data_IF_416310238955
#
_entry.id   IF_416310238955
#
_cell.length_a   1.000
_cell.length_b   1.000
_cell.length_c   1.000
_cell.angle_alpha   90.00
_cell.angle_beta   90.00
_cell.angle_gamma   90.00
#
_symmetry.space_group_name_H-M   'P 1'
#
loop_
_entity.id
_entity.type
_entity.pdbx_description
1 polymer ?
#
# COMPACT_ATOMS: atom_id res chain seq x y z
N UNK A 1 26.15 23.40 -17.27
CA UNK A 1 27.02 23.30 -16.13
C UNK A 1 26.29 24.33 -14.86
N UNK A 2 25.44 23.64 -13.59
CA UNK A 2 25.36 24.13 -13.00
C UNK A 2 25.34 23.52 -11.61
N UNK A 3 25.97 23.51 -10.78
CA UNK A 3 27.00 23.62 -9.52
C UNK A 3 25.80 22.62 -8.96
N UNK A 4 26.29 21.70 -8.25
CA UNK A 4 25.19 20.95 -7.08
C UNK A 4 26.08 21.06 -6.00
N UNK A 5 25.46 22.25 -4.95
CA UNK A 5 26.19 22.38 -4.27
C UNK A 5 26.15 21.30 -2.79
N UNK A 6 27.10 21.36 -2.23
CA UNK A 6 27.16 20.26 -0.99
C UNK A 6 26.59 21.45 0.28
N UNK A 7 25.38 20.75 0.83
CA UNK A 7 25.21 21.18 2.17
C UNK A 7 25.09 20.15 3.01
N UNK A 8 26.13 20.74 4.24
CA UNK A 8 26.23 20.18 5.80
C UNK A 8 25.35 20.65 6.62
N UNK A 9 25.40 19.29 7.28
CA UNK A 9 24.74 19.71 8.76
C UNK A 9 23.03 20.11 9.35
N UNK A 10 22.89 19.49 9.78
CA UNK A 10 20.76 19.81 9.72
C UNK A 10 19.85 19.19 8.95
N UNK A 11 20.07 18.01 8.48
CA UNK A 11 18.93 18.08 7.43
C UNK A 11 17.71 17.17 8.45
N UNK A 12 16.95 17.78 7.82
CA UNK A 12 15.56 17.42 7.55
C UNK A 12 15.86 16.30 6.38
N UNK A 13 15.27 15.23 6.84
CA UNK A 13 15.55 14.40 5.85
C UNK A 13 14.88 14.60 4.98
N UNK A 14 15.21 14.87 3.99
CA UNK A 14 15.34 15.41 1.95
C UNK A 14 14.09 13.90 1.99
N UNK A 15 12.80 14.58 1.55
CA UNK A 15 12.39 13.41 0.71
C UNK A 15 12.35 12.89 -0.60
N UNK A 16 13.01 12.31 -0.65
CA UNK A 16 13.28 11.98 -2.36
C UNK A 16 11.68 10.90 -2.80
N UNK A 17 11.17 11.52 -4.20
CA UNK A 17 10.04 11.65 -4.91
C UNK A 17 10.81 10.24 -5.99
N UNK A 18 10.02 9.61 -6.22
CA UNK A 18 10.13 8.89 -7.36
C UNK A 18 9.19 8.98 -8.70
N UNK A 19 8.02 9.96 -8.05
CA UNK A 19 7.81 10.63 -9.45
C UNK A 19 8.75 11.69 -9.68
N UNK A 20 9.25 12.71 -9.36
CA UNK A 20 10.35 13.71 -9.48
C UNK A 20 11.21 13.20 -10.20
N UNK A 21 11.90 11.92 -9.69
CA UNK A 21 13.39 11.43 -10.58
C UNK A 21 12.77 11.15 -11.95
N UNK A 22 11.63 10.50 -12.14
CA UNK A 22 11.34 10.23 -13.24
C UNK A 22 10.70 11.01 -14.35
N UNK A 23 10.35 12.34 -13.54
CA UNK A 23 10.16 13.33 -14.21
C UNK A 23 11.21 14.37 -14.61
N UNK A 24 12.45 14.17 -13.91
CA UNK A 24 14.12 14.86 -14.43
C UNK A 24 14.23 13.76 -15.10
N UNK A 25 14.41 12.54 -15.16
CA UNK A 25 14.88 11.55 -16.27
C UNK A 25 14.33 10.40 -15.90
N UNK A 26 13.75 9.80 -17.03
CA UNK A 26 13.01 8.27 -17.05
C UNK A 26 13.75 7.73 -17.30
N UNK A 27 14.79 7.66 -18.08
CA UNK A 27 15.55 6.38 -18.74
C UNK A 27 16.85 6.09 -17.42
N UNK A 28 17.04 6.57 -16.64
CA UNK A 28 17.87 6.47 -15.31
C UNK A 28 17.28 6.35 -14.41
N UNK A 29 17.88 5.39 -14.12
CA UNK A 29 17.25 4.67 -12.62
C UNK A 29 18.52 4.74 -11.56
N UNK A 30 18.75 5.62 -10.40
CA UNK A 30 19.92 5.62 -9.35
C UNK A 30 19.69 4.27 -9.28
N UNK A 31 21.79 4.38 -9.14
CA UNK A 31 22.29 2.87 -8.38
C UNK A 31 21.33 2.54 -6.61
N UNK A 32 21.28 3.41 -5.73
CA UNK A 32 20.27 3.42 -4.33
C UNK A 32 19.13 2.54 -4.81
N UNK A 33 18.23 2.42 -5.79
CA UNK A 33 16.85 1.59 -6.43
C UNK A 33 17.52 0.58 -7.26
N UNK A 34 18.62 0.38 -7.76
CA UNK A 34 18.87 -1.09 -8.22
C UNK A 34 19.05 -2.31 -7.36
N UNK A 35 18.42 -3.16 -7.53
CA UNK A 35 18.62 -4.28 -6.62
C UNK A 35 20.00 -5.41 -7.36
N UNK A 36 20.62 -5.57 -6.24
CA UNK A 36 21.82 -6.77 -6.70
C UNK A 36 21.58 -7.65 -7.20
N UNK A 37 22.51 -8.37 -7.97
CA UNK A 37 22.31 -9.51 -9.03
C UNK A 37 21.47 -10.36 -8.57
N UNK A 38 22.14 -10.97 -6.92
CA UNK A 38 21.34 -12.07 -6.70
C UNK A 38 20.06 -11.98 -6.04
N UNK A 39 19.54 -10.38 -5.92
CA UNK A 39 18.07 -10.65 -5.63
C UNK A 39 17.29 -9.71 -7.00
N UNK A 40 17.60 -10.35 -8.17
CA UNK A 40 16.72 -9.99 -9.00
C UNK A 40 16.31 -11.15 -9.63
N UNK A 41 15.34 -10.96 -10.48
CA UNK A 41 14.21 -11.99 -10.92
C UNK A 41 14.90 -12.82 -11.33
N UNK A 42 15.15 -13.99 -11.37
CA UNK A 42 15.66 -15.20 -12.68
C UNK A 42 15.07 -15.46 -13.54
N UNK A 43 15.75 -15.44 -14.81
CA UNK A 43 14.21 -15.29 -15.89
C UNK A 43 13.63 -16.79 -16.38
N UNK A 44 14.02 -18.12 -15.45
CA UNK A 44 13.53 -19.32 -15.34
C UNK A 44 12.20 -18.94 -14.24
N UNK A 45 11.83 -18.28 -13.14
CA UNK A 45 11.45 -17.62 -12.11
C UNK A 45 10.43 -17.12 -12.65
N UNK A 46 10.29 -15.92 -13.70
CA UNK A 46 9.02 -15.22 -13.95
C UNK A 46 7.86 -16.20 -14.93
N UNK A 47 8.63 -17.26 -15.35
CA UNK A 47 7.54 -18.45 -16.29
C UNK A 47 6.74 -18.74 -15.61
N UNK A 48 7.26 -19.23 -14.19
CA UNK A 48 6.58 -20.46 -13.45
C UNK A 48 5.21 -20.52 -12.34
N UNK A 49 4.42 -19.28 -12.38
CA UNK A 49 3.04 -19.27 -11.91
C UNK A 49 2.55 -18.90 -13.12
N UNK A 50 2.23 -20.04 -13.25
CA UNK A 50 0.75 -19.98 -13.86
C UNK A 50 -0.52 -19.55 -12.83
N UNK A 51 -0.77 -18.51 -13.62
CA UNK A 51 -2.30 -17.52 -13.43
C UNK A 51 -2.88 -18.96 -12.53
N UNK A 52 -3.52 -19.91 -13.03
CA UNK A 52 -4.50 -21.03 -12.85
C UNK A 52 -4.18 -20.96 -10.95
N UNK A 53 -3.20 -20.84 -9.91
CA UNK A 53 -2.83 -21.82 -8.82
C UNK A 53 -3.50 -20.15 -7.62
N UNK A 54 -3.74 -19.41 -7.91
CA UNK A 54 -4.38 -17.72 -6.67
C UNK A 54 -6.03 -18.68 -6.18
N UNK A 55 -6.16 -19.08 -5.13
CA UNK A 55 -7.48 -19.34 -4.94
C UNK A 55 -8.41 -17.73 -5.00
N UNK A 56 -9.23 -17.92 -5.80
CA UNK A 56 -10.41 -17.14 -5.56
C UNK A 56 -11.33 -18.04 -4.99
N UNK A 57 -11.78 -16.63 -4.06
CA UNK A 57 -12.88 -16.97 -2.83
C UNK A 57 -13.76 -16.09 -3.10
N UNK A 58 -15.39 -16.69 -3.16
CA UNK A 58 -16.48 -15.46 -3.50
C UNK A 58 -16.96 -15.29 -2.06
N UNK A 59 -16.47 -14.32 -1.31
CA UNK A 59 -16.79 -13.73 -0.05
C UNK A 59 -18.42 -13.61 0.26
N UNK A 60 -19.51 -13.35 -0.77
CA UNK A 60 -20.54 -14.43 -0.54
C UNK A 60 -20.94 -15.19 -0.02
N UNK A 61 -20.52 -16.26 -0.41
CA UNK A 61 -20.44 -17.68 0.10
C UNK A 61 -19.95 -17.67 1.41
N UNK A 62 -19.15 -16.85 1.96
CA UNK A 62 -18.29 -16.82 3.34
C UNK A 62 -19.89 -16.57 4.30
N UNK A 63 -20.37 -14.96 3.57
CA UNK A 63 -21.56 -14.39 4.94
C UNK A 63 -22.65 -15.42 4.88
N UNK A 64 -22.67 -16.41 3.85
CA UNK A 64 -23.78 -17.38 4.88
C UNK A 64 -24.14 -18.61 5.19
N UNK A 65 -22.73 -18.68 5.61
CA UNK A 65 -22.47 -20.16 6.37
C UNK A 65 -22.60 -21.30 6.33
N UNK A 66 -23.31 -21.17 4.80
CA UNK A 66 -23.34 -22.72 4.81
C UNK A 66 -22.67 -23.52 3.56
N UNK A 67 -21.32 -22.87 3.11
CA UNK A 67 -20.40 -23.49 2.01
C UNK A 67 -19.08 -24.24 2.92
N UNK A 68 -19.30 -25.11 2.87
CA UNK A 68 -17.88 -26.14 3.88
C UNK A 68 -17.17 -25.85 2.50
N UNK A 69 -17.33 -25.61 1.38
CA UNK A 69 -16.52 -25.90 0.26
C UNK A 69 -15.73 -24.63 0.18
N UNK A 70 -16.37 -23.59 0.41
CA UNK A 70 -15.68 -21.96 0.41
C UNK A 70 -14.82 -21.83 1.89
N UNK A 71 -15.04 -22.52 2.80
CA UNK A 71 -14.51 -22.69 4.41
C UNK A 71 -13.17 -23.43 3.74
N UNK A 72 -13.22 -24.51 3.36
CA UNK A 72 -11.81 -25.52 3.24
C UNK A 72 -11.47 -24.24 2.12
N UNK A 73 -11.66 -24.12 0.58
CA UNK A 73 -11.04 -22.78 -0.01
C UNK A 73 -10.07 -21.62 1.08
N UNK A 74 -11.04 -21.30 1.93
CA UNK A 74 -10.30 -19.88 2.73
C UNK A 74 -8.83 -21.00 3.08
N UNK A 75 -9.44 -21.85 3.58
CA UNK A 75 -8.38 -22.80 4.96
C UNK A 75 -6.96 -23.16 4.02
N UNK A 76 -7.85 -23.71 3.23
CA UNK A 76 -6.30 -23.99 2.31
C UNK A 76 -5.23 -23.09 1.37
N UNK A 77 -6.08 -22.06 1.61
CA UNK A 77 -5.44 -20.90 0.46
C UNK A 77 -4.52 -20.26 1.69
N UNK A 78 -5.38 -19.86 2.69
CA UNK A 78 -4.32 -19.85 3.84
C UNK A 78 -3.08 -20.22 4.35
N UNK A 79 -2.94 -22.00 3.60
CA UNK A 79 -1.83 -22.86 4.27
C UNK A 79 -0.79 -23.32 2.77
N UNK A 80 -1.49 -23.41 1.77
CA UNK A 80 -0.70 -23.48 0.71
C UNK A 80 -0.68 -22.77 0.45
N UNK A 81 -1.06 -21.34 0.10
CA UNK A 81 -0.73 -19.88 -0.83
C UNK A 81 -1.19 -18.82 0.35
N UNK A 82 -0.44 -18.64 1.12
CA UNK A 82 -0.68 -17.24 1.86
C UNK A 82 -1.06 -16.03 1.48
N UNK A 83 -1.33 -16.43 0.12
CA UNK A 83 -2.06 -14.94 -0.34
C UNK A 83 -3.51 -15.82 -1.57
N UNK A 84 -4.50 -15.07 -1.45
CA UNK A 84 -6.00 -15.26 -2.17
C UNK A 84 -6.62 -14.17 -2.76
N UNK A 85 -7.14 -14.18 -3.86
CA UNK A 85 -8.03 -13.56 -4.11
C UNK A 85 -9.44 -13.27 -3.93
N UNK A 86 -10.15 -12.77 -3.03
CA UNK A 86 -11.86 -11.97 -2.92
C UNK A 86 -12.43 -11.59 -3.49
N UNK A 87 -13.66 -12.24 -3.93
CA UNK A 87 -14.55 -11.59 -4.85
C UNK A 87 -15.84 -11.05 -4.34
N UNK A 88 -16.60 -10.46 -4.70
CA UNK A 88 -18.33 -9.96 -4.24
C UNK A 88 -17.85 -9.93 -2.92
N UNK A 89 -17.22 -8.91 -2.29
CA UNK A 89 -16.68 -8.61 -0.96
C UNK A 89 -17.44 -7.69 -0.37
N UNK A 90 -18.59 -6.74 -1.31
CA UNK A 90 -19.44 -5.29 -0.61
C UNK A 90 -18.46 -3.92 -0.92
N UNK A 91 -16.87 -4.39 -0.44
CA UNK A 91 -15.89 -2.71 -0.68
C UNK A 91 -15.88 -2.41 -1.86
N UNK A 92 -16.44 -3.00 -3.28
CA UNK A 92 -16.42 -2.83 -4.50
C UNK A 92 -16.80 -1.30 -4.98
N UNK A 93 -17.77 -1.14 -3.78
CA UNK A 93 -18.84 -0.02 -4.08
C UNK A 93 -18.13 1.12 -3.32
N UNK A 94 -17.13 1.19 -2.67
CA UNK A 94 -16.45 2.32 -2.13
C UNK A 94 -14.80 2.26 -2.71
N UNK A 95 -14.62 1.45 -3.35
CA UNK A 95 -13.43 1.44 -4.33
C UNK A 95 -13.12 2.48 -4.97
N UNK A 96 -14.38 2.75 -6.09
CA UNK A 96 -13.60 4.48 -7.32
C UNK A 96 -13.15 5.53 -6.30
N UNK A 97 -14.07 5.62 -5.47
CA UNK A 97 -13.69 6.85 -4.75
C UNK A 97 -12.39 6.84 -3.88
N UNK A 98 -11.93 5.74 -3.00
CA UNK A 98 -11.16 5.94 -2.81
C UNK A 98 -10.17 5.71 -3.29
N UNK A 99 -9.52 5.01 -4.86
CA UNK A 99 -8.62 4.89 -6.05
C UNK A 99 -9.09 6.82 -6.08
N UNK A 100 -9.83 7.51 -6.82
CA UNK A 100 -9.81 8.89 -7.18
C UNK A 100 -9.37 9.63 -5.72
N UNK A 101 -9.27 9.76 -4.58
CA UNK A 101 -8.89 10.11 -3.73
C UNK A 101 -6.98 10.14 -3.40
N UNK A 102 -6.70 9.02 -3.83
CA UNK A 102 -5.28 8.34 -3.85
C UNK A 102 -4.66 9.39 -5.07
N UNK A 103 -5.54 9.26 -5.95
CA UNK A 103 -4.62 9.88 -7.70
C UNK A 103 -4.64 11.05 -7.43
N UNK A 104 -5.77 12.08 -6.76
CA UNK A 104 -5.72 13.59 -6.31
C UNK A 104 -4.55 13.97 -5.62
N UNK A 105 -3.69 13.04 -4.46
CA UNK A 105 -2.90 13.35 -3.37
C UNK A 105 -1.08 13.00 -4.77
N UNK A 106 -1.38 12.01 -5.40
CA UNK A 106 -0.30 12.23 -6.06
C UNK A 106 0.05 12.66 -7.33
N UNK A 107 -1.18 13.73 -8.08
CA UNK A 107 -1.41 14.55 -9.09
C UNK A 107 -0.89 15.67 -8.43
N UNK A 108 -0.77 15.98 -6.91
CA UNK A 108 -0.48 17.33 -6.20
C UNK A 108 1.52 17.51 -6.91
N UNK A 109 1.64 18.77 -6.83
CA UNK A 109 3.10 19.24 -6.79
C UNK A 109 3.99 18.92 -5.24
N UNK A 110 5.15 18.35 -5.53
CA UNK A 110 6.00 17.85 -4.27
C UNK A 110 5.61 18.84 -3.33
N UNK A 111 5.87 19.93 -3.71
CA UNK A 111 5.78 21.12 -2.54
C UNK A 111 4.54 20.95 -1.36
N UNK A 112 3.47 20.36 -2.05
CA UNK A 112 2.05 20.04 -1.61
C UNK A 112 2.16 18.66 -0.40
N UNK A 113 2.14 17.93 -1.54
CA UNK A 113 2.92 16.55 -0.87
C UNK A 113 3.68 16.40 0.79
N UNK A 114 4.66 17.35 0.70
CA UNK A 114 5.76 17.76 1.35
C UNK A 114 4.84 18.12 2.68
N UNK A 115 3.98 19.10 2.50
CA UNK A 115 3.01 19.36 3.83
C UNK A 115 2.92 17.89 4.85
N UNK A 116 2.46 16.54 4.25
CA UNK A 116 2.46 15.72 5.15
C UNK A 116 3.03 14.43 4.94
N UNK A 117 4.80 14.93 4.99
CA UNK A 117 5.91 14.26 5.22
C UNK A 117 5.85 13.42 6.49
N UNK A 118 6.18 12.08 6.11
CA UNK A 118 6.53 11.23 7.32
C UNK A 118 8.05 11.84 8.13
N UNK A 119 7.84 11.92 9.09
CA UNK A 119 9.10 12.35 10.30
C UNK A 119 9.81 11.29 10.40
N UNK A 120 11.15 11.47 10.52
CA UNK A 120 12.26 10.39 11.29
C UNK A 120 11.50 8.99 11.91
N UNK A 121 11.11 10.20 13.08
CA UNK A 121 10.44 8.64 14.15
C UNK A 121 9.64 8.37 14.38
N UNK A 122 8.48 8.79 13.31
CA UNK A 122 7.16 8.28 12.85
C UNK A 122 7.17 7.27 11.66
N UNK A 123 5.83 6.59 11.61
CA UNK A 123 5.43 5.52 10.72
C UNK A 123 4.13 6.13 9.24
N UNK A 124 3.75 7.08 9.64
CA UNK A 124 2.65 7.98 9.41
C UNK A 124 2.99 9.29 8.32
N UNK A 125 2.42 9.41 7.43
CA UNK A 125 3.06 10.37 5.95
C UNK A 125 3.40 9.98 5.06
N UNK A 126 3.49 11.15 4.26
CA UNK A 126 4.40 11.08 2.62
C UNK A 126 5.54 10.82 2.77
N UNK A 127 6.12 9.73 1.83
CA UNK A 127 7.75 9.37 2.17
C UNK A 127 8.08 7.87 2.41
N UNK A 128 9.29 8.14 1.80
CA UNK A 128 9.46 6.54 2.18
C UNK A 128 10.63 6.35 3.77
N UNK A 129 10.45 5.28 4.56
CA UNK A 129 11.58 5.18 5.85
C UNK A 129 12.77 5.37 4.90
N UNK A 130 13.64 6.42 5.47
CA UNK A 130 14.81 6.27 5.15
C UNK A 130 16.45 5.93 6.50
N UNK A 131 15.87 5.00 7.36
CA UNK A 131 16.84 4.57 8.47
C UNK A 131 17.45 3.88 8.29
N UNK A 132 17.62 3.45 7.16
CA UNK A 132 19.11 2.92 6.69
C UNK A 132 19.72 2.89 5.19
N UNK A 133 20.38 3.56 5.67
CA UNK A 133 21.55 4.22 4.57
C UNK A 133 22.19 3.05 3.57
N UNK A 134 21.98 2.40 4.03
CA UNK A 134 22.72 0.93 3.08
C UNK A 134 21.53 0.31 2.47
N UNK A 135 20.48 0.25 3.15
CA UNK A 135 19.37 -0.17 2.22
C UNK A 135 18.94 -0.14 0.37
N UNK A 136 19.11 -0.85 -0.07
CA UNK A 136 18.11 -0.54 -1.39
C UNK A 136 16.59 -0.17 -1.57
N UNK A 137 16.27 0.80 -2.10
CA UNK A 137 15.02 1.53 -2.25
C UNK A 137 14.26 1.04 -2.92
N UNK A 138 12.78 1.19 -2.25
CA UNK A 138 11.88 0.49 -3.12
C UNK A 138 11.32 1.43 -4.44
N UNK A 139 11.08 1.30 -5.70
CA UNK A 139 10.90 2.22 -6.90
C UNK A 139 9.13 2.85 -6.71
N UNK A 140 9.27 3.57 -5.51
CA UNK A 140 7.73 3.67 -5.12
C UNK A 140 7.48 5.33 -4.69
N UNK A 141 6.02 5.95 -4.21
CA UNK A 141 5.89 7.11 -3.48
C UNK A 141 5.13 6.59 -2.46
N UNK A 142 4.94 6.58 -1.19
CA UNK A 142 3.79 6.44 -0.37
C UNK A 142 3.22 7.49 0.61
N UNK A 143 1.78 6.92 0.63
CA UNK A 143 1.41 7.91 1.76
C UNK A 143 0.90 6.44 2.70
N UNK A 144 1.33 7.10 3.87
CA UNK A 144 0.99 5.89 5.20
C UNK A 144 -0.10 6.43 6.19
N UNK A 145 -1.01 6.33 6.20
CA UNK A 145 -1.55 6.30 7.29
C UNK A 145 -2.84 5.49 7.79
N UNK A 146 -2.91 5.56 9.06
CA UNK A 146 -3.59 4.33 10.17
C UNK A 146 -4.88 5.10 10.18
N UNK A 147 -5.81 4.27 9.52
CA UNK A 147 -7.05 4.09 9.24
C UNK A 147 -8.15 3.63 10.19
N UNK A 148 -7.32 3.06 11.25
CA UNK A 148 -8.51 1.90 11.93
C UNK A 148 -7.65 1.56 13.50
N UNK A 149 -8.05 1.99 14.71
CA UNK A 149 -9.62 1.93 15.46
C UNK A 149 -9.72 3.69 14.52
N UNK A 150 -10.76 4.27 14.82
CA UNK A 150 -11.08 5.52 14.33
C UNK A 150 -10.48 6.69 15.52
N UNK A 151 -10.41 6.38 16.89
CA UNK A 151 -9.90 7.44 17.85
C UNK A 151 -7.99 7.30 18.03
N UNK A 152 -7.65 6.63 16.64
CA UNK A 152 -6.23 6.33 16.49
C UNK A 152 -5.88 7.26 15.49
N UNK A 153 -6.71 7.41 14.75
CA UNK A 153 -6.25 8.49 13.21
C UNK A 153 -5.83 9.49 13.78
N UNK A 154 -4.28 9.73 13.11
CA UNK A 154 -4.01 11.13 13.16
C UNK A 154 -4.19 11.99 11.82
N UNK A 155 -5.06 12.55 11.91
CA UNK A 155 -5.51 13.40 10.58
C UNK A 155 -4.60 15.06 10.30
N UNK A 156 -3.45 14.91 11.17
CA UNK A 156 -2.38 15.78 10.69
C UNK A 156 -1.82 15.50 9.30
N UNK A 157 -1.57 14.00 9.23
CA UNK A 157 -0.78 13.59 7.90
C UNK A 157 -2.25 12.72 6.30
N UNK A 158 -3.57 13.51 6.87
CA UNK A 158 -4.53 12.86 5.83
C UNK A 158 -4.51 14.49 5.36
N UNK A 159 -4.58 14.44 3.96
CA UNK A 159 -5.12 15.52 2.84
C UNK A 159 -6.22 15.92 3.10
N UNK A 160 -6.90 16.46 4.06
CA UNK A 160 -8.40 17.19 4.02
C UNK A 160 -9.02 18.31 3.81
N UNK A 161 -7.35 19.06 3.33
CA UNK A 161 -7.42 19.84 1.77
C UNK A 161 -8.46 19.25 0.53
N UNK A 162 -7.92 18.24 0.48
CA UNK A 162 -8.89 17.50 -0.98
C UNK A 162 -10.06 17.43 -0.71
N UNK A 163 -11.45 17.34 -1.33
CA UNK A 163 -12.40 17.52 -1.06
C UNK A 163 -12.67 15.96 -1.34
N UNK A 164 -13.68 15.14 0.11
CA UNK A 164 -13.95 13.90 -0.19
C UNK A 164 -12.82 13.22 0.14
N UNK A 165 -11.89 13.40 0.26
CA UNK A 165 -10.75 12.60 0.83
C UNK A 165 -10.24 11.65 1.97
N UNK A 166 -10.95 12.38 3.15
CA UNK A 166 -11.54 11.33 4.30
C UNK A 166 -12.37 11.00 4.19
N UNK A 167 -13.66 11.74 3.85
CA UNK A 167 -14.58 10.38 3.48
C UNK A 167 -14.47 9.26 2.63
N UNK A 168 -13.85 9.38 1.54
CA UNK A 168 -13.21 8.16 0.56
C UNK A 168 -12.76 7.33 1.47
N UNK A 169 -11.74 7.76 2.34
CA UNK A 169 -10.79 6.86 3.15
C UNK A 169 -11.47 6.26 4.49
N UNK A 170 -12.25 6.88 5.03
CA UNK A 170 -13.40 5.94 6.04
C UNK A 170 -14.14 5.55 5.41
N UNK A 171 -15.27 5.56 4.56
CA UNK A 171 -15.80 4.63 3.87
C UNK A 171 -15.21 3.35 3.43
N UNK A 172 -14.01 3.45 2.60
CA UNK A 172 -13.36 2.08 2.21
C UNK A 172 -12.44 1.48 3.66
N UNK A 173 -12.61 2.32 4.42
CA UNK A 173 -11.76 1.69 5.78
C UNK A 173 -12.89 0.87 6.76
N UNK A 174 -13.95 1.07 6.79
CA UNK A 174 -15.15 0.82 7.21
C UNK A 174 -15.57 -0.24 6.35
N UNK A 175 -15.55 -0.63 5.23
CA UNK A 175 -15.77 -1.86 4.79
C UNK A 175 -14.76 -2.65 4.86
N UNK A 176 -13.87 -1.91 4.51
CA UNK A 176 -12.73 -3.41 4.59
C UNK A 176 -12.35 -4.06 5.94
N UNK A 177 -12.50 -3.53 7.26
CA UNK A 177 -12.91 -3.95 8.84
C UNK A 177 -14.27 -4.92 8.62
N UNK A 178 -15.06 -4.66 8.13
CA UNK A 178 -16.51 -5.61 8.00
C UNK A 178 -15.51 -6.61 7.56
N UNK A 179 -14.76 -6.59 6.01
CA UNK A 179 -13.92 -7.85 5.29
C UNK A 179 -13.23 -8.57 6.40
N UNK A 180 -12.46 -8.11 6.45
CA UNK A 180 -11.31 -8.73 7.85
C UNK A 180 -12.05 -9.59 9.27
N UNK A 181 -13.23 -8.54 9.25
CA UNK A 181 -13.75 -9.19 10.51
C UNK A 181 -14.39 -10.62 9.96
N UNK A 182 -14.95 -10.67 9.01
CA UNK A 182 -15.64 -11.90 8.45
C UNK A 182 -14.79 -12.83 8.18
N UNK A 183 -13.84 -12.99 7.33
CA UNK A 183 -12.45 -13.13 6.91
C UNK A 183 -12.13 -14.55 8.66
N UNK A 184 -11.74 -13.73 9.38
CA UNK A 184 -11.05 -13.50 10.82
C UNK A 184 -12.08 -14.77 11.42
N UNK A 185 -13.43 -14.34 11.54
CA UNK A 185 -14.87 -15.30 12.01
C UNK A 185 -14.36 -16.69 11.51
N UNK A 186 -14.18 -16.68 10.18
CA UNK A 186 -14.51 -17.75 9.56
C UNK A 186 -13.36 -18.71 9.61
N UNK A 187 -11.73 -18.03 9.86
CA UNK A 187 -10.87 -18.82 10.17
C UNK A 187 -10.80 -19.29 11.25
N UNK A 188 -11.62 -19.16 12.45
CA UNK A 188 -11.51 -19.62 13.87
C UNK A 188 -12.53 -20.62 14.10
N UNK A 189 -11.86 -21.45 14.37
CA UNK A 189 -13.46 -22.70 14.59
C UNK A 189 -14.03 -21.91 15.86
N UNK A 190 -15.39 -22.35 15.87
CA UNK A 190 -16.14 -21.86 16.80
C UNK A 190 -16.00 -23.29 17.85
N UNK A 191 -15.24 -23.20 19.07
CA UNK A 191 -14.88 -24.02 20.15
C UNK A 191 -15.88 -24.01 21.02
#
# INVERSE_FOLDING_TARGET
MQQVEALGNGTCSTIISVQEIVRSDAENVPERYIRNPDDRPKSSEISLVPDDHLPVIDFSLLAHSFCFMTKSKLVRGSSCMHCMQIINHGAEEALPKVKAAAAQIFDLPLSEKKKYAMPPDYFEGYGQDDKAEDRKRDWIDLLWLLTMPPHSRNTKYWPLTLPGFGEAVEEYATEMQRVTYEILGNFCPRW
#
